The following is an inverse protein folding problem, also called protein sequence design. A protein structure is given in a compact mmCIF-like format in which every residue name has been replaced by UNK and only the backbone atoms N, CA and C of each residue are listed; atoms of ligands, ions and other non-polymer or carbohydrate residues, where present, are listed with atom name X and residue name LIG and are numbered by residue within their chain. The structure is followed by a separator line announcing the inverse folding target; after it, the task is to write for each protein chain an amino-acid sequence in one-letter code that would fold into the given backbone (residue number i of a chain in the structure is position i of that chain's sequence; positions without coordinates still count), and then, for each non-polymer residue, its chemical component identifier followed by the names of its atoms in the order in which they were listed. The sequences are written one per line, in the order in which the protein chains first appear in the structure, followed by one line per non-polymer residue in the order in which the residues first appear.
data_IF_997026357796
#
_entry.id   IF_997026357796
#
_cell.length_a   1.000
_cell.length_b   1.000
_cell.length_c   1.000
_cell.angle_alpha   90.00
_cell.angle_beta   90.00
_cell.angle_gamma   90.00
#
_symmetry.space_group_name_H-M   'P 1'
#
loop_
_entity.id
_entity.type
_entity.pdbx_description
1 polymer ?
#
# COMPACT_ATOMS: atom_id res chain seq x y z
N UNK A 1 5.18 49.19 17.74
CA UNK A 1 6.63 47.69 17.84
C UNK A 1 5.58 46.88 16.74
N UNK A 2 5.80 46.88 15.87
CA UNK A 2 5.93 46.07 14.51
C UNK A 2 6.48 44.48 15.27
N UNK A 3 6.12 43.42 15.71
CA UNK A 3 6.48 42.28 16.29
C UNK A 3 6.51 41.22 14.81
N UNK A 4 7.78 41.54 14.04
CA UNK A 4 8.02 40.48 12.94
C UNK A 4 8.10 39.81 13.85
N UNK A 5 6.58 38.81 13.67
CA UNK A 5 7.24 37.46 13.93
C UNK A 5 7.87 36.38 13.12
N UNK A 6 8.98 35.86 13.13
CA UNK A 6 10.08 35.44 12.45
C UNK A 6 9.43 34.28 11.95
N UNK A 7 9.14 33.84 10.35
CA UNK A 7 8.65 32.32 10.01
C UNK A 7 8.69 31.05 11.24
N UNK A 8 7.64 31.27 12.33
CA UNK A 8 8.03 29.80 12.75
C UNK A 8 8.76 28.72 11.54
N UNK A 9 9.85 28.24 12.31
CA UNK A 9 10.50 27.26 11.13
C UNK A 9 10.40 25.89 11.20
N UNK A 10 9.75 25.88 10.34
CA UNK A 10 8.89 24.67 9.13
C UNK A 10 9.21 23.32 10.15
N UNK A 11 8.67 22.67 11.09
CA UNK A 11 8.88 21.68 11.56
C UNK A 11 9.64 20.60 10.75
N UNK A 12 10.36 19.81 11.25
CA UNK A 12 11.11 18.98 9.51
C UNK A 12 9.85 17.84 9.07
N UNK A 13 9.46 17.50 10.21
CA UNK A 13 7.65 16.46 9.87
C UNK A 13 7.22 17.42 8.59
N UNK A 14 6.81 18.69 8.93
CA UNK A 14 6.28 19.50 8.03
C UNK A 14 6.77 19.06 6.39
N UNK A 15 7.98 19.75 6.33
CA UNK A 15 8.95 20.05 5.34
C UNK A 15 9.06 18.58 4.90
N UNK A 16 8.72 17.51 5.43
CA UNK A 16 8.98 16.29 4.70
C UNK A 16 7.66 16.08 3.74
N UNK A 17 6.54 15.86 4.42
CA UNK A 17 5.60 16.06 4.05
C UNK A 17 5.17 17.30 2.74
N UNK A 18 5.61 18.02 2.80
CA UNK A 18 5.50 19.46 1.87
C UNK A 18 6.26 18.88 0.57
N UNK A 19 7.41 17.85 0.75
CA UNK A 19 8.60 17.87 -0.31
C UNK A 19 7.50 16.66 -1.63
N UNK A 20 6.77 15.76 -0.28
CA UNK A 20 6.08 14.46 -1.02
C UNK A 20 5.07 14.99 -1.65
N UNK A 21 4.28 15.95 -1.32
CA UNK A 21 3.28 16.58 -2.01
C UNK A 21 3.71 17.58 -3.07
N UNK A 22 5.05 17.71 -3.02
CA UNK A 22 5.36 18.71 -3.67
C UNK A 22 5.54 18.28 -5.50
N UNK A 23 6.13 16.61 -5.53
CA UNK A 23 6.14 15.96 -6.47
C UNK A 23 4.62 16.29 -7.40
N UNK A 24 5.28 15.69 -8.84
CA UNK A 24 4.26 15.85 -10.08
C UNK A 24 3.12 14.74 -9.72
N UNK A 25 1.70 15.12 -9.96
CA UNK A 25 0.61 14.38 -9.56
C UNK A 25 0.69 12.75 -10.11
N UNK A 26 1.88 12.85 -11.46
CA UNK A 26 1.76 11.07 -12.07
C UNK A 26 2.60 10.68 -11.12
N UNK A 27 3.78 11.19 -10.67
CA UNK A 27 4.58 10.57 -9.78
C UNK A 27 3.77 9.85 -8.87
N UNK A 28 2.88 10.31 -7.86
CA UNK A 28 2.37 10.18 -6.69
C UNK A 28 1.51 9.13 -7.21
N UNK A 29 0.44 9.18 -8.79
CA UNK A 29 0.18 7.97 -9.10
C UNK A 29 0.79 6.76 -8.88
N UNK A 30 1.99 6.82 -9.32
CA UNK A 30 2.48 5.55 -9.63
C UNK A 30 3.10 4.77 -8.33
N UNK A 31 3.24 5.91 -7.76
CA UNK A 31 3.88 5.26 -6.48
C UNK A 31 2.94 4.68 -5.44
N UNK A 32 1.50 5.21 -5.51
CA UNK A 32 0.32 4.77 -4.91
C UNK A 32 0.02 3.67 -5.51
N UNK A 33 0.25 3.42 -6.86
CA UNK A 33 -0.50 1.82 -7.44
C UNK A 33 0.86 1.06 -6.89
N UNK A 34 2.06 1.52 -6.94
CA UNK A 34 3.48 0.40 -6.88
C UNK A 34 3.09 -0.24 -4.97
N UNK A 35 2.54 0.67 -4.26
CA UNK A 35 2.03 0.53 -2.78
C UNK A 35 1.11 -0.45 -2.14
N UNK A 36 -0.03 -0.02 -3.74
CA UNK A 36 -1.09 -1.10 -3.52
C UNK A 36 -1.11 -2.30 -4.13
N UNK A 37 -0.33 -2.52 -4.81
CA UNK A 37 0.41 -3.69 -5.62
C UNK A 37 1.47 -4.29 -4.73
N UNK A 38 2.27 -3.82 -4.39
CA UNK A 38 3.18 -4.52 -3.06
C UNK A 38 2.52 -4.72 -1.80
N UNK A 39 1.31 -4.50 -1.57
CA UNK A 39 -0.08 -4.77 -0.29
C UNK A 39 -0.83 -5.33 -0.99
N UNK A 40 -1.19 -6.04 -1.97
CA UNK A 40 -2.07 -6.88 -2.55
C UNK A 40 -1.06 -8.33 -2.80
N UNK A 41 0.36 -8.39 -3.28
CA UNK A 41 1.28 -9.01 -3.64
C UNK A 41 1.50 -9.78 -2.10
N UNK A 42 1.58 -9.03 -0.85
CA UNK A 42 2.01 -8.99 0.37
C UNK A 42 0.52 -9.87 0.68
N UNK A 43 -0.43 -9.38 0.95
CA UNK A 43 -1.76 -10.01 1.52
C UNK A 43 -2.36 -11.43 0.88
N UNK A 44 -2.07 -11.27 -0.46
CA UNK A 44 -2.30 -12.20 -1.22
C UNK A 44 -1.95 -13.85 -0.66
N UNK A 45 -0.89 -14.48 -0.35
CA UNK A 45 -0.49 -15.30 0.29
C UNK A 45 -1.11 -15.69 1.98
N UNK A 46 -0.91 -14.56 3.09
CA UNK A 46 -1.97 -14.41 4.15
C UNK A 46 -3.38 -15.03 4.18
N UNK A 47 -4.53 -14.17 3.19
CA UNK A 47 -5.53 -14.41 2.51
C UNK A 47 -5.80 -16.43 1.90
N UNK A 48 -4.94 -16.58 1.31
CA UNK A 48 -4.85 -17.56 0.43
C UNK A 48 -4.58 -18.56 1.93
N UNK A 49 -4.01 -18.34 3.14
CA UNK A 49 -3.14 -19.66 3.65
C UNK A 49 -4.97 -19.53 4.96
N UNK A 50 -5.26 -18.36 5.17
CA UNK A 50 -6.66 -18.21 6.48
C UNK A 50 -7.50 -19.12 5.22
N UNK A 51 -7.95 -18.58 4.07
CA UNK A 51 -9.18 -19.50 3.83
C UNK A 51 -8.97 -20.80 3.02
N UNK A 52 -7.53 -21.43 2.65
CA UNK A 52 -7.55 -22.76 2.75
C UNK A 52 -7.67 -23.59 4.06
N UNK A 53 -7.23 -22.65 4.94
CA UNK A 53 -6.98 -23.49 6.29
C UNK A 53 -8.52 -23.66 7.21
N UNK A 54 -9.16 -22.68 7.08
CA UNK A 54 -10.36 -22.21 7.80
C UNK A 54 -11.79 -22.68 6.90
N UNK A 55 -11.67 -22.50 5.75
CA UNK A 55 -13.27 -22.25 4.90
C UNK A 55 -13.19 -23.34 4.11
N UNK A 56 -12.09 -23.87 3.33
CA UNK A 56 -11.60 -24.77 2.12
C UNK A 56 -11.83 -26.43 2.83
N UNK A 57 -13.13 -26.93 3.16
CA UNK A 57 -12.63 -28.40 3.45
C UNK A 57 -12.53 -29.42 2.14
N UNK A 58 -10.93 -29.53 2.91
CA UNK A 58 -9.96 -30.51 1.24
C UNK A 58 -11.50 -31.69 1.13
N UNK A 59 -12.37 -31.88 1.30
CA UNK A 59 -12.75 -33.27 1.49
C UNK A 59 -14.18 -33.00 0.65
N UNK A 60 -14.92 -31.39 0.08
CA UNK A 60 -16.38 -31.38 -0.24
C UNK A 60 -16.34 -31.71 -1.91
N UNK A 61 -16.52 -32.17 -2.65
CA UNK A 61 -16.63 -32.59 -4.29
C UNK A 61 -17.48 -31.44 -4.76
N UNK A 62 -18.34 -30.68 -3.78
CA UNK A 62 -18.90 -29.56 -4.63
C UNK A 62 -18.09 -28.08 -4.00
N UNK A 63 -17.36 -28.11 -5.08
CA UNK A 63 -16.58 -26.65 -4.70
C UNK A 63 -16.93 -25.64 -6.13
N UNK A 64 -17.72 -24.55 -6.10
CA UNK A 64 -18.14 -24.00 -7.43
C UNK A 64 -17.65 -23.08 -7.74
N UNK A 65 -17.21 -22.81 -8.80
CA UNK A 65 -15.98 -22.01 -9.24
C UNK A 65 -16.15 -20.62 -8.71
N UNK A 66 -17.39 -19.84 -8.13
CA UNK A 66 -17.30 -18.57 -7.22
C UNK A 66 -16.28 -18.93 -5.89
N UNK A 67 -16.33 -19.97 -5.27
CA UNK A 67 -15.27 -20.48 -4.13
C UNK A 67 -14.22 -20.12 -3.75
N UNK A 68 -13.70 -20.88 -5.33
CA UNK A 68 -11.79 -20.91 -5.48
C UNK A 68 -11.61 -18.79 -5.72
N UNK A 69 -12.82 -18.53 -6.17
CA UNK A 69 -11.94 -16.38 -6.14
C UNK A 69 -12.68 -15.65 -5.19
N UNK A 70 -13.36 -16.61 -4.54
CA UNK A 70 -13.24 -15.68 -2.81
C UNK A 70 -11.71 -14.74 -2.49
N UNK A 71 -10.69 -15.70 -2.27
CA UNK A 71 -9.39 -14.84 -2.01
C UNK A 71 -8.96 -13.94 -2.35
N UNK A 72 -9.40 -13.82 -3.68
CA UNK A 72 -8.43 -12.93 -4.74
C UNK A 72 -9.53 -11.92 -4.53
N UNK A 73 -10.95 -11.84 -4.63
CA UNK A 73 -11.83 -10.61 -4.49
C UNK A 73 -11.69 -9.83 -2.86
N UNK A 74 -11.40 -10.88 -1.97
CA UNK A 74 -11.10 -9.69 -0.51
C UNK A 74 -9.59 -9.35 -0.80
N UNK A 75 -8.56 -9.80 -1.43
CA UNK A 75 -7.22 -9.29 -2.00
C UNK A 75 -8.09 -8.28 -2.50
N UNK A 76 -8.47 -8.12 -3.40
CA UNK A 76 -8.71 -7.05 -4.54
C UNK A 76 -9.85 -5.35 -3.77
N UNK A 77 -10.14 -6.05 -2.83
CA UNK A 77 -11.26 -4.63 -2.26
C UNK A 77 -10.33 -4.59 -1.26
N UNK A 78 -9.28 -5.44 -0.43
CA UNK A 78 -8.62 -4.35 0.80
C UNK A 78 -7.64 -4.02 -0.39
N UNK A 79 -6.93 -4.22 -1.46
CA UNK A 79 -6.01 -3.65 -2.39
C UNK A 79 -6.39 -2.15 -2.89
N UNK A 80 -7.80 -2.01 -3.38
CA UNK A 80 -8.92 -0.76 -3.68
C UNK A 80 -8.87 0.26 -2.57
N UNK A 81 -9.09 -0.11 -1.30
CA UNK A 81 -9.48 0.67 0.29
C UNK A 81 -8.04 1.37 -0.17
N UNK A 82 -6.76 0.61 -0.03
CA UNK A 82 -5.52 1.10 0.03
C UNK A 82 -5.00 2.01 -0.92
N UNK A 83 -5.53 1.87 -2.35
CA UNK A 83 -5.39 2.60 -3.24
C UNK A 83 -6.13 3.96 -3.02
N UNK A 84 -7.61 3.85 -2.40
CA UNK A 84 -8.73 5.09 -2.28
C UNK A 84 -8.18 6.03 -1.04
N UNK A 85 -7.07 5.67 -0.40
CA UNK A 85 -6.55 6.06 0.69
C UNK A 85 -5.42 6.59 0.09
N UNK A 86 -4.25 6.32 -0.38
CA UNK A 86 -3.30 6.86 -1.40
C UNK A 86 -3.96 7.96 -1.93
N UNK A 87 -4.96 8.02 -2.60
CA UNK A 87 -5.72 8.42 -3.62
C UNK A 87 -6.17 9.96 -2.89
N UNK A 88 -6.66 9.75 -1.73
CA UNK A 88 -6.81 10.66 -0.60
C UNK A 88 -5.84 11.43 0.07
N UNK A 89 -5.11 10.70 0.37
CA UNK A 89 -3.69 11.32 0.92
C UNK A 89 -2.37 11.87 0.65
N UNK A 90 -2.66 11.39 -0.79
CA UNK A 90 -1.28 11.96 -1.65
C UNK A 90 -1.95 12.41 -2.47
N UNK A 91 -2.54 12.06 -3.52
CA UNK A 91 -2.91 12.19 -5.00
C UNK A 91 -3.53 13.83 -5.16
N UNK A 92 -5.03 13.28 -4.52
CA UNK A 92 -6.02 14.52 -4.72
C UNK A 92 -6.85 14.97 -5.91
N UNK A 93 -7.71 15.45 -5.97
CA UNK A 93 -8.27 16.05 -7.05
C UNK A 93 -7.56 17.00 -8.23
N UNK A 94 -8.13 16.83 -9.59
CA UNK A 94 -7.60 17.56 -10.58
C UNK A 94 -7.52 19.03 -9.80
N UNK A 95 -6.22 19.90 -9.87
CA UNK A 95 -6.16 21.39 -9.96
C UNK A 95 -5.65 21.19 -7.93
N UNK A 96 -5.71 20.48 -7.09
CA UNK A 96 -5.52 20.58 -5.83
C UNK A 96 -4.56 19.65 -5.28
N UNK A 97 -3.79 20.01 -3.94
CA UNK A 97 -2.88 19.80 -3.51
C UNK A 97 -3.47 19.55 -2.18
N UNK A 98 -3.88 18.08 -1.69
CA UNK A 98 -3.89 17.59 -0.20
C UNK A 98 -3.42 18.51 0.70
N UNK A 99 -3.83 19.06 1.43
CA UNK A 99 -3.39 19.17 3.09
C UNK A 99 -2.60 18.56 3.83
N UNK A 100 -1.44 19.38 4.26
CA UNK A 100 0.03 18.30 4.58
C UNK A 100 -0.65 17.71 5.99
N UNK A 101 -0.99 17.02 6.07
CA UNK A 101 -1.01 15.62 7.27
C UNK A 101 0.03 14.82 7.62
N UNK A 102 0.03 14.29 9.33
CA UNK A 102 0.71 13.49 9.26
C UNK A 102 0.39 12.03 8.60
N UNK A 103 -1.09 11.69 8.46
CA UNK A 103 -1.21 10.33 7.93
C UNK A 103 -0.84 10.45 6.62
N UNK A 104 -0.35 11.43 5.90
CA UNK A 104 0.15 11.23 4.46
C UNK A 104 1.81 10.50 4.63
N UNK A 105 2.24 10.81 5.64
CA UNK A 105 3.57 10.70 5.93
C UNK A 105 3.65 9.48 6.61
N UNK A 106 2.85 8.79 7.13
CA UNK A 106 2.65 7.88 7.73
C UNK A 106 2.15 6.70 6.08
N UNK A 107 1.32 7.43 6.10
CA UNK A 107 0.86 6.30 4.54
C UNK A 107 2.07 6.30 3.50
N UNK A 108 3.14 6.95 3.83
CA UNK A 108 4.25 6.89 2.80
C UNK A 108 4.95 5.93 3.28
N UNK A 109 5.68 5.74 4.61
CA UNK A 109 6.48 5.20 5.40
C UNK A 109 6.31 4.02 5.41
N UNK A 110 4.40 3.29 5.80
CA UNK A 110 4.04 2.04 5.73
C UNK A 110 4.05 1.49 4.37
N UNK A 111 3.94 2.43 2.91
CA UNK A 111 3.79 1.88 1.82
C UNK A 111 5.14 1.44 1.32
N UNK A 112 6.38 2.40 1.99
CA UNK A 112 7.75 1.71 1.65
C UNK A 112 8.41 0.60 2.59
N UNK A 113 8.07 0.57 3.75
CA UNK A 113 8.04 -0.91 4.25
C UNK A 113 6.71 -2.07 3.62
N UNK A 114 6.07 -1.82 3.36
CA UNK A 114 5.12 -3.17 2.38
C UNK A 114 5.92 -3.39 0.99
N UNK A 115 6.30 -2.39 0.60
CA UNK A 115 7.23 -2.42 -0.74
C UNK A 115 8.24 -3.59 -0.49
N UNK A 116 9.13 -2.85 0.45
CA UNK A 116 10.44 -3.79 0.97
C UNK A 116 10.31 -5.59 1.45
N UNK A 117 9.20 -5.71 1.78
CA UNK A 117 8.54 -6.41 2.47
C UNK A 117 8.34 -7.50 1.56
N UNK A 118 7.38 -7.09 0.71
CA UNK A 118 6.92 -7.60 -1.06
C UNK A 118 8.27 -7.92 -1.72
N UNK A 119 9.21 -7.16 -1.50
CA UNK A 119 10.26 -8.02 -2.38
C UNK A 119 11.24 -8.79 -1.84
N UNK A 120 11.06 -8.57 -0.67
CA UNK A 120 12.05 -9.92 0.16
C UNK A 120 11.29 -11.11 0.12
N UNK A 121 9.98 -11.59 0.40
CA UNK A 121 9.43 -12.39 -0.06
C UNK A 121 9.19 -12.88 -1.18
N UNK A 122 9.08 -12.38 -2.33
CA UNK A 122 9.50 -12.54 -3.41
C UNK A 122 10.85 -13.26 -4.01
N UNK A 123 12.00 -12.49 -3.66
CA UNK A 123 13.20 -12.91 -3.36
C UNK A 123 13.27 -14.33 -2.35
N UNK A 124 12.84 -14.19 -1.16
CA UNK A 124 12.81 -15.76 -0.65
C UNK A 124 11.97 -16.50 -1.00
N UNK A 125 10.69 -16.20 -1.94
CA UNK A 125 10.14 -17.35 -3.31
C UNK A 125 11.06 -17.74 -4.25
N UNK A 126 11.75 -17.05 -4.58
CA UNK A 126 12.62 -16.94 -5.78
C UNK A 126 13.81 -17.97 -5.34
N UNK A 127 14.49 -17.48 -4.33
CA UNK A 127 15.30 -18.44 -3.94
C UNK A 127 15.44 -19.70 -2.88
N UNK A 128 14.02 -20.12 -2.75
CA UNK A 128 13.43 -21.20 -2.24
C UNK A 128 13.07 -22.51 -3.90
N UNK A 129 12.83 -21.70 -4.49
CA UNK A 129 13.09 -22.50 -6.26
C UNK A 129 14.44 -22.98 -6.59
N UNK A 130 15.64 -22.38 -6.41
CA UNK A 130 17.08 -22.63 -6.58
C UNK A 130 16.97 -23.74 -5.97
N UNK A 131 17.54 -24.92 -7.09
CA UNK A 131 18.12 -27.24 -6.51
C UNK A 131 19.37 -26.32 -5.65
N UNK A 132 19.96 -26.86 -4.24
CA UNK A 132 20.72 -27.07 -3.40
C UNK A 132 21.67 -27.74 -4.28
N UNK A 133 22.79 -26.56 -4.37
CA UNK A 133 23.87 -26.83 -5.61
C UNK A 133 24.79 -27.95 -4.55
#
# INVERSE_FOLDING_TARGET
MKQSSAPASASPISRAITRILGWPRFARIVLVSLFTLAAALLLQPVIDNIYLTYFFPWESQIVTDFQRQIPSLITAGIALAIFALGWWLLIGFAGTVPPPRMAALIYFLAGIGIAVLAIAQIVAGLVSMMPAS
#
